data_IF_327770981510
#
_entry.id   IF_327770981510
#
_cell.length_a   1.000
_cell.length_b   1.000
_cell.length_c   1.000
_cell.angle_alpha   90.00
_cell.angle_beta   90.00
_cell.angle_gamma   90.00
#
_symmetry.space_group_name_H-M   'P 1'
#
loop_
_entity.id
_entity.type
_entity.pdbx_description
1 polymer ?
#
# COMPACT_ATOMS: atom_id res chain seq x y z
N UNK A 1 -3.11 -22.73 -18.86
CA UNK A 1 -3.56 -20.86 -18.51
C UNK A 1 -2.48 -20.55 -18.29
N UNK A 2 -2.06 -20.71 -16.78
CA UNK A 2 -0.74 -20.13 -16.11
C UNK A 2 0.42 -20.35 -16.62
N UNK A 3 0.57 -21.58 -17.45
CA UNK A 3 1.92 -21.76 -18.26
C UNK A 3 1.92 -21.48 -19.47
N UNK A 4 0.78 -21.23 -20.06
CA UNK A 4 1.23 -20.62 -21.40
C UNK A 4 1.36 -19.03 -21.13
N UNK A 5 0.87 -17.94 -19.99
CA UNK A 5 0.97 -16.81 -19.53
C UNK A 5 2.46 -16.36 -19.41
N UNK A 6 3.38 -17.45 -18.75
CA UNK A 6 4.68 -17.41 -18.69
C UNK A 6 5.47 -18.08 -19.69
N UNK A 7 4.94 -18.53 -20.79
CA UNK A 7 5.56 -19.00 -22.15
C UNK A 7 5.31 -17.48 -22.91
N UNK A 8 4.79 -16.59 -22.55
CA UNK A 8 4.29 -15.32 -23.26
C UNK A 8 5.10 -13.95 -22.74
N UNK A 9 5.85 -14.57 -21.55
CA UNK A 9 6.76 -13.66 -20.76
C UNK A 9 5.56 -12.81 -19.65
N UNK A 10 4.71 -12.84 -19.38
CA UNK A 10 4.14 -12.69 -18.76
C UNK A 10 3.75 -13.34 -17.38
N UNK A 11 4.03 -13.11 -16.00
CA UNK A 11 4.60 -13.56 -15.22
C UNK A 11 3.97 -13.49 -13.66
N UNK A 12 3.74 -13.98 -12.72
CA UNK A 12 3.33 -13.68 -11.38
C UNK A 12 2.31 -12.75 -11.06
N UNK A 13 2.38 -11.67 -10.47
CA UNK A 13 1.60 -10.15 -10.34
C UNK A 13 1.12 -10.01 -11.32
N UNK A 14 1.96 -10.06 -12.76
CA UNK A 14 1.16 -9.52 -14.20
C UNK A 14 0.04 -10.71 -15.06
N UNK A 15 -0.02 -11.86 -14.34
CA UNK A 15 -0.92 -12.69 -14.87
C UNK A 15 -2.53 -12.39 -14.52
N UNK A 16 -2.74 -12.11 -15.85
CA UNK A 16 -4.00 -11.42 -16.22
C UNK A 16 -5.16 -12.42 -15.44
N UNK A 17 -6.18 -11.58 -15.12
CA UNK A 17 -7.11 -12.95 -14.39
C UNK A 17 -8.04 -13.81 -15.62
N UNK A 18 -8.08 -14.87 -14.71
CA UNK A 18 -8.43 -16.04 -15.34
C UNK A 18 -9.94 -16.27 -14.99
N UNK A 19 -10.38 -16.73 -16.25
CA UNK A 19 -12.09 -17.46 -16.03
C UNK A 19 -11.92 -18.79 -16.71
N UNK A 20 -12.52 -19.84 -15.18
CA UNK A 20 -12.84 -20.99 -16.46
C UNK A 20 -14.23 -21.46 -16.70
N UNK A 21 -13.68 -21.75 -17.98
CA UNK A 21 -14.69 -21.99 -18.52
C UNK A 21 -15.67 -23.41 -18.73
N UNK A 22 -16.35 -23.73 -18.71
CA UNK A 22 -17.06 -25.00 -19.89
C UNK A 22 -18.21 -24.71 -20.88
N UNK A 23 -17.78 -25.38 -21.64
CA UNK A 23 -18.85 -25.13 -23.38
C UNK A 23 -18.77 -23.38 -23.62
N UNK A 24 -17.89 -22.88 -23.38
CA UNK A 24 -17.96 -21.46 -23.94
C UNK A 24 -18.96 -20.38 -22.22
N UNK A 25 -18.97 -21.15 -21.30
CA UNK A 25 -19.84 -20.31 -20.30
C UNK A 25 -18.93 -20.35 -19.07
N UNK A 26 -18.72 -19.20 -17.77
CA UNK A 26 -17.90 -19.39 -17.19
C UNK A 26 -18.95 -20.35 -16.35
N UNK A 27 -18.07 -21.12 -15.57
CA UNK A 27 -18.10 -22.48 -14.46
C UNK A 27 -18.94 -21.69 -13.58
N UNK A 28 -18.65 -20.95 -13.02
CA UNK A 28 -19.20 -20.46 -11.62
C UNK A 28 -19.09 -18.59 -11.91
N UNK A 29 -19.90 -17.86 -11.34
CA UNK A 29 -20.12 -16.68 -11.05
C UNK A 29 -21.06 -16.05 -9.60
N UNK A 30 -20.13 -15.13 -8.97
CA UNK A 30 -20.45 -14.57 -7.51
C UNK A 30 -21.90 -14.18 -8.30
N UNK A 31 -22.83 -14.43 -7.51
CA UNK A 31 -24.34 -13.87 -7.14
C UNK A 31 -24.65 -13.06 -6.09
N UNK A 32 -26.18 -12.80 -6.11
CA UNK A 32 -26.91 -12.18 -5.11
C UNK A 32 -27.16 -13.37 -4.19
N UNK A 33 -27.11 -13.16 -2.56
CA UNK A 33 -26.99 -14.16 -2.07
C UNK A 33 -25.78 -15.11 -1.07
N UNK A 34 -24.54 -15.10 -2.59
CA UNK A 34 -23.97 -15.75 -2.37
C UNK A 34 -22.97 -15.64 -0.83
N UNK A 35 -22.52 -16.54 0.04
CA UNK A 35 -21.24 -16.06 0.61
C UNK A 35 -19.78 -15.66 0.30
N UNK A 36 -19.49 -14.67 0.56
CA UNK A 36 -17.85 -15.03 0.02
C UNK A 36 -17.10 -14.48 1.34
N UNK A 37 -16.11 -15.39 1.03
CA UNK A 37 -14.67 -14.68 2.01
C UNK A 37 -13.58 -14.38 1.43
N UNK A 38 -13.28 -12.95 1.67
CA UNK A 38 -12.00 -12.12 1.32
C UNK A 38 -11.03 -12.65 2.27
N UNK A 39 -10.08 -14.03 1.90
CA UNK A 39 -9.27 -14.27 3.31
C UNK A 39 -7.94 -13.62 3.04
N UNK A 40 -7.60 -12.41 3.42
CA UNK A 40 -6.70 -11.33 3.05
C UNK A 40 -6.50 -10.46 3.98
N UNK A 41 -5.60 -10.67 4.86
CA UNK A 41 -4.93 -9.67 6.28
C UNK A 41 -4.61 -8.37 5.74
N UNK A 42 -4.14 -8.22 4.87
CA UNK A 42 -3.81 -6.90 4.24
C UNK A 42 -4.79 -6.47 3.26
N UNK A 43 -5.19 -5.11 3.50
CA UNK A 43 -6.81 -4.30 3.29
C UNK A 43 -6.26 -3.55 1.80
N UNK A 44 -5.25 -3.13 1.16
CA UNK A 44 -5.19 -2.69 0.56
C UNK A 44 -5.95 -2.69 -1.09
N UNK A 45 -5.73 -3.69 -1.52
CA UNK A 45 -6.41 -4.30 -2.66
C UNK A 45 -7.82 -5.46 -2.41
N UNK A 46 -7.56 -5.98 -0.64
CA UNK A 46 -8.53 -6.16 -0.42
C UNK A 46 -10.13 -5.18 -0.38
N UNK A 47 -9.92 -3.98 0.44
CA UNK A 47 -10.34 -2.79 -0.29
C UNK A 47 -10.83 -2.70 -1.36
N UNK A 48 -10.34 -2.95 -2.34
CA UNK A 48 -10.38 -2.08 -3.63
C UNK A 48 -11.13 -3.37 -4.31
N UNK A 49 -11.48 -4.69 -3.85
CA UNK A 49 -12.39 -5.61 -4.51
C UNK A 49 -13.72 -5.58 -3.87
N UNK A 50 -13.27 -5.86 -2.46
CA UNK A 50 -14.89 -5.15 -1.22
C UNK A 50 -15.69 -4.36 -1.65
N UNK A 51 -14.58 -2.73 -2.24
CA UNK A 51 -15.78 -2.21 -2.77
C UNK A 51 -16.53 -2.52 -4.18
N UNK A 52 -15.65 -2.78 -5.12
CA UNK A 52 -16.61 -3.34 -6.26
C UNK A 52 -17.21 -4.17 -6.72
N UNK A 53 -17.46 -4.97 -5.44
CA UNK A 53 -18.35 -6.45 -4.86
C UNK A 53 -19.73 -6.06 -4.68
N UNK A 54 -19.43 -5.28 -3.30
CA UNK A 54 -20.62 -4.55 -2.07
C UNK A 54 -20.80 -3.19 -2.41
N UNK A 55 -20.21 -2.33 -2.72
CA UNK A 55 -20.26 -1.15 -1.87
C UNK A 55 -20.68 -0.11 -3.19
N UNK A 56 -19.83 -0.17 -4.08
CA UNK A 56 -20.09 0.59 -5.34
C UNK A 56 -20.35 0.18 -6.64
N UNK A 57 -21.11 0.77 -7.53
CA UNK A 57 -21.36 0.24 -9.09
C UNK A 57 -20.17 1.29 -10.30
N UNK A 58 -19.34 0.00 -10.59
CA UNK A 58 -18.75 0.57 -11.54
C UNK A 58 -19.28 0.47 -13.55
N UNK A 59 -20.47 1.32 -13.64
CA UNK A 59 -20.60 1.26 -15.25
C UNK A 59 -19.49 1.00 -15.89
N UNK A 60 -18.67 1.88 -15.84
CA UNK A 60 -17.74 2.30 -17.10
C UNK A 60 -17.08 0.24 -17.87
N UNK A 61 -17.04 -0.43 -16.65
CA UNK A 61 -16.79 -1.68 -16.62
C UNK A 61 -18.40 -3.03 -16.47
N UNK A 62 -18.93 -2.66 -16.74
CA UNK A 62 -20.21 -3.51 -16.83
C UNK A 62 -20.47 -3.68 -14.99
N UNK A 63 -19.77 -3.56 -14.18
CA UNK A 63 -20.07 -4.00 -12.99
C UNK A 63 -20.95 -3.36 -11.87
N UNK A 64 -21.90 -4.58 -11.10
CA UNK A 64 -22.69 -4.09 -10.34
C UNK A 64 -22.09 -4.46 -8.82
N UNK A 65 -23.02 -3.60 -8.01
CA UNK A 65 -22.40 -4.19 -6.33
C UNK A 65 -23.64 -5.36 -6.09
N UNK A 66 -23.26 -6.35 -5.72
CA UNK A 66 -24.23 -7.83 -5.44
C UNK A 66 -24.19 -7.55 -3.73
N UNK A 67 -25.58 -8.36 -3.61
CA UNK A 67 -26.19 -8.15 -2.56
C UNK A 67 -25.11 -9.84 -1.82
N UNK A 68 -24.15 -9.74 -1.10
CA UNK A 68 -23.60 -10.65 -0.65
C UNK A 68 -23.85 -11.21 0.75
N UNK A 69 -23.15 -12.09 1.13
CA UNK A 69 -23.00 -11.81 2.53
C UNK A 69 -21.43 -12.33 2.73
N UNK A 70 -21.05 -11.00 2.84
CA UNK A 70 -19.48 -10.88 2.43
C UNK A 70 -18.51 -10.98 4.03
N UNK A 71 -17.72 -11.57 4.12
CA UNK A 71 -16.84 -11.66 5.54
C UNK A 71 -15.35 -11.26 5.06
N UNK A 72 -14.80 -10.51 5.37
CA UNK A 72 -13.22 -9.58 5.55
C UNK A 72 -12.51 -10.42 6.70
N UNK A 73 -11.30 -10.94 6.72
CA UNK A 73 -10.24 -11.23 7.76
C UNK A 73 -10.53 -9.94 8.82
N UNK A 74 -9.97 -8.71 8.04
CA UNK A 74 -10.12 -7.34 9.00
C UNK A 74 -10.96 -6.53 8.79
N UNK A 75 -10.64 -5.23 9.08
CA UNK A 75 -11.32 -4.08 8.56
C UNK A 75 -10.41 -3.85 7.86
N UNK A 76 -11.19 -3.74 6.36
CA UNK A 76 -10.61 -2.59 5.02
C UNK A 76 -10.35 -1.13 5.15
N UNK A 77 -12.43 -0.81 5.45
CA UNK A 77 -12.59 0.50 5.72
C UNK A 77 -13.73 1.01 6.34
N UNK A 78 -13.39 1.55 7.26
CA UNK A 78 -14.55 1.96 8.27
C UNK A 78 -15.97 2.26 8.06
N UNK A 79 -15.87 2.72 6.83
CA UNK A 79 -16.79 3.29 5.93
C UNK A 79 -17.70 2.25 5.52
N UNK A 80 -17.14 1.34 5.12
CA UNK A 80 -17.93 0.03 4.32
C UNK A 80 -19.34 -0.63 5.38
N UNK A 81 -20.30 -0.93 4.65
CA UNK A 81 -21.27 -0.89 5.09
C UNK A 81 -21.94 -2.81 4.37
N UNK A 82 -22.60 -3.40 5.19
CA UNK A 82 -22.68 -4.61 5.36
C UNK A 82 -21.68 -5.87 5.12
N UNK A 83 -20.85 -5.48 5.43
CA UNK A 83 -19.02 -6.54 5.96
C UNK A 83 -19.56 -6.56 6.71
N UNK A 84 -18.95 -8.03 7.54
CA UNK A 84 -18.72 -9.08 8.13
C UNK A 84 -17.40 -8.64 8.61
N UNK A 85 -16.35 -8.20 9.70
CA UNK A 85 -15.15 -8.58 9.79
C UNK A 85 -15.05 -9.56 10.92
N UNK A 86 -13.75 -10.88 10.63
CA UNK A 86 -13.81 -11.51 11.50
C UNK A 86 -12.85 -11.28 12.80
N UNK A 87 -12.12 -10.51 12.60
CA UNK A 87 -11.00 -10.02 13.66
C UNK A 87 -10.96 -8.29 13.40
N UNK A 88 -11.28 -8.26 14.45
CA UNK A 88 -11.45 -6.59 14.61
C UNK A 88 -10.10 -6.12 14.91
N UNK A 89 -9.92 -4.45 14.41
CA UNK A 89 -7.86 -4.13 14.59
C UNK A 89 -7.98 -3.96 16.35
N UNK A 90 -7.49 -4.63 16.70
CA UNK A 90 -6.82 -4.06 17.67
C UNK A 90 -6.18 -2.31 17.59
N UNK A 91 -6.54 -1.73 18.62
CA UNK A 91 -5.93 -0.28 18.63
C UNK A 91 -4.77 -0.50 19.08
N UNK A 92 -3.47 -0.15 18.57
CA UNK A 92 -1.74 -0.38 18.58
C UNK A 92 -1.97 1.40 19.55
N UNK A 93 -1.76 0.55 20.97
CA UNK A 93 -0.89 1.71 21.84
C UNK A 93 0.76 1.78 22.13
N UNK A 94 1.11 2.62 22.60
CA UNK A 94 2.70 2.59 22.25
C UNK A 94 3.05 2.34 21.36
N UNK A 95 2.43 2.67 19.73
CA UNK A 95 3.61 3.17 18.63
C UNK A 95 4.51 4.02 18.62
N UNK A 96 5.94 3.67 18.09
CA UNK A 96 7.04 4.47 18.31
C UNK A 96 6.79 5.97 18.37
N UNK A 97 5.84 5.95 17.09
CA UNK A 97 5.49 7.66 16.76
C UNK A 97 4.51 7.98 18.36
N UNK A 98 4.27 7.56 18.72
CA UNK A 98 3.33 7.68 20.24
C UNK A 98 4.20 8.07 21.30
N UNK A 99 5.10 7.20 21.29
CA UNK A 99 6.40 7.01 22.49
C UNK A 99 7.07 8.63 22.09
N UNK A 100 7.31 8.80 21.21
CA UNK A 100 8.32 9.61 20.82
C UNK A 100 7.83 10.67 20.72
N UNK A 101 6.33 11.18 20.44
CA UNK A 101 5.53 12.54 20.39
C UNK A 101 5.39 12.81 22.51
N UNK A 102 4.84 11.60 23.41
CA UNK A 102 4.64 11.71 24.60
C UNK A 102 6.17 12.11 25.36
N UNK A 103 7.19 11.87 24.25
CA UNK A 103 8.64 12.17 25.28
C UNK A 103 8.65 13.40 24.50
N UNK A 104 7.67 14.50 23.72
CA UNK A 104 8.52 15.85 23.01
C UNK A 104 9.00 15.59 22.10
N UNK A 105 9.56 14.21 21.17
CA UNK A 105 10.49 14.23 20.31
C UNK A 105 9.74 14.91 19.18
N UNK A 106 10.61 15.51 18.70
CA UNK A 106 10.37 15.75 16.77
C UNK A 106 10.88 14.95 15.82
N UNK A 107 9.78 14.39 14.93
CA UNK A 107 10.37 13.16 14.08
C UNK A 107 9.83 13.66 12.79
N UNK A 108 10.43 12.70 11.78
CA UNK A 108 10.19 13.13 10.43
C UNK A 108 9.92 11.81 10.07
N UNK A 109 8.82 11.90 8.79
CA UNK A 109 7.93 10.44 7.87
C UNK A 109 8.60 11.12 6.45
N UNK A 110 9.01 10.03 6.03
CA UNK A 110 10.07 10.60 4.18
C UNK A 110 9.58 8.99 3.45
N UNK A 111 8.80 9.24 2.49
CA UNK A 111 9.04 8.18 1.43
C UNK A 111 8.71 8.90 0.33
N UNK A 112 8.59 7.77 -0.85
CA UNK A 112 8.03 8.30 -1.71
C UNK A 112 6.89 7.68 -2.27
N UNK A 113 5.48 8.26 -3.32
CA UNK A 113 4.19 7.99 -3.09
C UNK A 113 3.58 5.74 -2.73
N UNK A 114 4.81 5.20 -2.92
CA UNK A 114 4.75 4.06 -2.97
C UNK A 114 4.52 3.07 -1.80
N UNK A 115 5.93 4.19 -0.90
CA UNK A 115 6.24 3.47 0.19
C UNK A 115 5.99 4.54 1.46
N UNK A 116 5.19 5.93 1.02
CA UNK A 116 4.73 6.83 2.43
C UNK A 116 3.05 6.29 3.35
N UNK A 117 2.39 5.34 3.08
CA UNK A 117 1.75 4.89 3.81
C UNK A 117 2.29 3.74 4.42
N UNK A 118 3.70 3.47 4.07
CA UNK A 118 4.28 2.35 5.39
C UNK A 118 4.98 3.16 6.24
N UNK A 119 5.61 4.61 6.00
CA UNK A 119 6.17 5.12 7.20
C UNK A 119 5.09 5.99 7.74
N UNK A 120 4.04 6.36 7.41
CA UNK A 120 3.11 7.11 8.36
C UNK A 120 1.64 6.11 8.76
N UNK A 121 0.81 5.69 7.84
CA UNK A 121 -0.57 5.22 7.99
C UNK A 121 -0.05 3.58 8.63
N UNK A 122 0.71 3.02 8.38
CA UNK A 122 1.28 1.49 8.64
C UNK A 122 1.85 1.67 10.32
N UNK A 123 3.06 2.30 9.89
CA UNK A 123 4.23 2.93 10.83
C UNK A 123 3.47 2.80 12.44
N UNK A 124 2.60 3.85 12.20
CA UNK A 124 1.30 4.03 13.18
C UNK A 124 -0.06 3.25 13.47
N UNK A 125 0.26 1.90 13.51
CA UNK A 125 -0.74 1.64 14.01
C UNK A 125 -1.99 1.53 13.45
N UNK A 126 -2.10 2.21 12.42
CA UNK A 126 -3.54 2.32 11.19
C UNK A 126 -3.64 3.60 11.99
N UNK A 127 -3.06 4.70 12.19
CA UNK A 127 -3.46 6.25 12.35
C UNK A 127 -3.38 6.78 11.19
N UNK A 128 -4.15 7.75 10.55
CA UNK A 128 -3.94 8.61 9.54
C UNK A 128 -3.28 9.89 10.11
N UNK A 129 -4.03 10.37 11.33
CA UNK A 129 -3.59 12.07 11.91
C UNK A 129 -2.17 12.29 12.49
N UNK A 130 -1.02 12.46 12.19
CA UNK A 130 -0.03 12.95 13.15
C UNK A 130 0.17 13.16 14.25
N UNK A 131 1.18 12.53 14.62
CA UNK A 131 1.54 13.07 16.14
C UNK A 131 1.95 14.37 16.43
N UNK A 132 1.91 15.04 17.65
CA UNK A 132 2.77 16.15 17.88
C UNK A 132 3.94 16.06 17.86
N UNK A 133 4.64 16.56 16.80
CA UNK A 133 6.19 16.85 16.60
C UNK A 133 6.54 16.28 15.49
N UNK A 134 5.78 14.99 15.01
CA UNK A 134 5.67 14.56 13.70
C UNK A 134 5.24 15.76 12.53
N UNK A 135 6.47 15.52 11.40
CA UNK A 135 6.03 15.97 9.89
C UNK A 135 6.61 14.85 9.00
N UNK A 136 6.00 15.59 7.72
CA UNK A 136 5.66 14.10 6.49
C UNK A 136 5.92 14.82 5.26
N UNK A 137 7.19 13.99 4.67
CA UNK A 137 7.57 14.53 3.38
C UNK A 137 7.42 13.72 2.55
N UNK A 138 6.35 13.78 1.77
CA UNK A 138 5.76 13.32 0.24
C UNK A 138 6.64 13.62 -0.94
N UNK A 139 7.39 12.27 -1.27
CA UNK A 139 8.39 12.47 -2.35
C UNK A 139 7.14 11.77 -3.64
N UNK A 140 6.76 12.58 -5.13
CA UNK A 140 5.92 11.79 -5.70
C UNK A 140 6.87 10.25 -6.67
N UNK A 141 6.23 8.98 -6.70
CA UNK A 141 6.86 8.15 -7.31
C UNK A 141 6.99 8.38 -8.56
N UNK A 142 7.51 7.62 -9.55
CA UNK A 142 7.56 7.97 -11.33
C UNK A 142 6.02 7.76 -11.69
N UNK A 143 5.59 8.68 -12.85
CA UNK A 143 4.68 7.73 -13.75
C UNK A 143 5.51 7.11 -14.90
N UNK A 144 5.67 5.92 -14.45
CA UNK A 144 6.23 4.24 -15.78
C UNK A 144 5.07 3.65 -15.60
N UNK A 145 4.77 2.35 -16.41
CA UNK A 145 3.81 1.19 -16.32
C UNK A 145 4.75 0.43 -15.62
N UNK A 146 5.92 0.03 -15.18
CA UNK A 146 6.62 -0.76 -14.59
C UNK A 146 7.77 0.10 -13.91
N UNK A 147 8.47 -0.48 -13.10
CA UNK A 147 9.36 0.17 -11.99
C UNK A 147 10.96 0.08 -12.72
N UNK A 148 10.53 -1.12 -13.51
CA UNK A 148 12.08 -1.74 -13.87
C UNK A 148 12.31 -0.72 -15.37
N UNK A 149 11.57 0.18 -15.58
CA UNK A 149 11.88 0.82 -16.84
C UNK A 149 12.86 2.31 -15.82
N UNK A 150 12.75 2.55 -14.38
CA UNK A 150 13.24 3.59 -13.85
C UNK A 150 13.39 3.08 -12.46
N UNK A 151 14.55 2.45 -12.28
CA UNK A 151 14.78 1.56 -11.09
C UNK A 151 15.36 2.43 -10.11
N UNK A 152 15.95 3.52 -10.39
CA UNK A 152 16.24 4.57 -8.74
C UNK A 152 15.08 5.05 -8.72
N UNK A 153 13.90 4.84 -9.37
CA UNK A 153 13.12 5.21 -8.88
C UNK A 153 12.52 6.97 -8.52
N UNK A 154 12.81 7.51 -7.03
CA UNK A 154 12.65 8.83 -6.63
C UNK A 154 13.38 8.48 -5.57
N UNK A 155 14.83 8.24 -5.41
CA UNK A 155 15.45 8.12 -4.62
C UNK A 155 16.22 8.90 -4.16
N UNK A 156 17.02 9.76 -5.24
CA UNK A 156 17.56 10.99 -5.41
C UNK A 156 16.54 12.13 -4.86
N UNK A 157 15.42 12.09 -5.17
CA UNK A 157 14.68 13.31 -4.93
C UNK A 157 14.32 13.15 -3.11
N UNK A 158 14.41 11.91 -2.73
CA UNK A 158 14.05 11.50 -1.02
C UNK A 158 15.02 12.26 -0.25
N UNK A 159 16.12 11.58 -0.91
CA UNK A 159 17.42 12.47 -0.27
C UNK A 159 17.80 13.59 -0.74
N UNK A 160 17.47 14.26 -1.68
CA UNK A 160 17.36 15.60 -1.45
C UNK A 160 16.71 16.37 -0.54
N UNK A 161 15.49 16.00 -0.22
CA UNK A 161 14.11 16.18 0.26
C UNK A 161 14.91 16.62 1.60
N UNK A 162 15.30 15.45 2.64
CA UNK A 162 15.73 14.83 3.76
C UNK A 162 16.75 15.50 3.70
N UNK A 163 17.76 15.59 3.05
CA UNK A 163 19.24 16.70 3.70
C UNK A 163 19.07 18.38 3.40
N UNK A 164 17.66 18.95 2.48
CA UNK A 164 17.51 19.94 2.41
C UNK A 164 16.56 20.47 4.23
N UNK A 165 15.69 19.46 3.98
CA UNK A 165 15.11 19.41 5.60
C UNK A 165 16.31 19.47 6.64
N UNK A 166 16.86 18.81 6.84
CA UNK A 166 17.98 18.38 8.24
C UNK A 166 19.06 19.95 7.87
N UNK A 167 19.40 20.41 6.39
CA UNK A 167 20.26 21.64 6.60
C UNK A 167 19.35 22.71 7.49
N UNK A 168 18.31 22.77 7.65
CA UNK A 168 17.82 24.03 8.28
C UNK A 168 18.54 23.68 9.91
N UNK A 169 18.74 22.79 10.33
CA UNK A 169 19.39 22.84 11.56
C UNK A 169 20.72 22.33 11.85
N UNK A 170 21.80 23.49 11.72
CA UNK A 170 22.99 23.57 12.28
C UNK A 170 23.85 22.28 12.87
N UNK A 171 24.36 21.86 12.84
CA UNK A 171 25.11 21.02 13.55
C UNK A 171 25.20 21.56 14.93
N UNK A 172 25.20 21.24 15.81
CA UNK A 172 26.25 21.49 17.45
C UNK A 172 25.02 22.99 18.20
N UNK A 173 23.70 22.85 18.00
CA UNK A 173 22.92 23.84 18.52
C UNK A 173 21.98 22.72 19.20
N UNK A 174 21.92 22.45 20.45
CA UNK A 174 21.31 22.03 21.61
C UNK A 174 19.59 22.08 20.99
N UNK A 175 18.37 21.06 20.66
CA UNK A 175 17.22 20.91 20.87
C UNK A 175 16.60 21.81 19.17
N UNK A 176 17.48 21.97 17.98
CA UNK A 176 16.64 22.53 17.30
C UNK A 176 16.43 21.48 15.23
N UNK A 177 16.94 20.39 15.69
CA UNK A 177 16.81 19.16 14.70
C UNK A 177 15.51 18.32 14.99
N UNK A 178 15.30 17.45 13.99
CA UNK A 178 14.44 16.42 14.35
C UNK A 178 15.10 14.95 15.11
N UNK A 179 14.27 14.08 16.57
CA UNK A 179 15.51 13.55 17.02
C UNK A 179 15.10 11.73 16.50
N UNK A 180 14.08 12.26 15.27
CA UNK A 180 14.12 10.81 14.94
C UNK A 180 13.19 10.77 13.46
N UNK A 181 14.01 10.02 12.62
CA UNK A 181 13.55 10.02 11.11
C UNK A 181 13.41 8.15 10.83
N UNK A 182 12.14 8.46 10.26
CA UNK A 182 11.42 7.29 9.22
C UNK A 182 11.70 7.55 7.84
N UNK A 183 12.66 7.29 7.05
CA UNK A 183 13.16 7.00 5.90
C UNK A 183 12.69 5.71 5.16
N UNK A 184 12.06 5.58 4.13
CA UNK A 184 11.53 4.70 2.95
C UNK A 184 12.40 4.60 1.40
N UNK A 185 13.20 4.04 1.05
CA UNK A 185 13.88 3.85 -0.24
C UNK A 185 12.96 2.63 -1.17
N UNK A 186 12.06 2.92 -1.94
CA UNK A 186 11.09 2.25 -2.29
C UNK A 186 11.57 1.45 -3.17
N UNK A 187 12.52 1.74 -4.24
CA UNK A 187 12.87 1.43 -5.37
C UNK A 187 13.31 -0.31 -5.10
N UNK A 188 14.33 -0.45 -4.11
CA UNK A 188 14.50 -1.83 -4.20
C UNK A 188 13.57 -3.12 -3.78
N UNK A 189 12.17 -3.10 -3.21
CA UNK A 189 10.97 -3.46 -2.68
C UNK A 189 10.11 -3.27 -4.19
N UNK A 190 10.01 -1.98 -4.85
CA UNK A 190 9.10 -1.96 -6.53
C UNK A 190 9.94 -2.42 -7.63
N UNK A 191 11.10 -2.51 -7.52
CA UNK A 191 11.82 -2.96 -8.61
C UNK A 191 12.34 -4.30 -8.40
N UNK A 192 12.04 -4.81 -7.18
CA UNK A 192 12.10 -6.36 -6.83
C UNK A 192 10.55 -7.11 -7.26
N UNK A 193 9.49 -6.66 -7.27
CA UNK A 193 8.31 -7.12 -7.67
C UNK A 193 8.28 -7.27 -8.98
N UNK A 194 9.42 -6.56 -9.75
CA UNK A 194 8.70 -6.95 -11.65
C UNK A 194 10.16 -8.03 -12.24
N UNK A 195 10.68 -8.80 -10.90
CA UNK A 195 11.15 -9.52 -11.24
C UNK A 195 12.77 -9.39 -12.78
N UNK A 196 12.76 -8.50 -13.01
CA UNK A 196 13.79 -8.19 -13.52
C UNK A 196 14.96 -7.65 -12.94
N UNK A 197 15.73 -9.07 -12.73
CA UNK A 197 17.16 -9.12 -12.34
C UNK A 197 18.17 -7.70 -12.64
N UNK A 198 18.24 -7.29 -13.95
CA UNK A 198 19.16 -6.00 -14.04
C UNK A 198 18.34 -4.76 -13.44
N UNK A 199 17.66 -4.77 -13.29
CA UNK A 199 16.91 -3.36 -13.27
C UNK A 199 16.99 -3.78 -11.41
N UNK A 200 16.74 -4.56 -10.65
CA UNK A 200 17.11 -4.90 -9.34
C UNK A 200 18.81 -4.35 -8.43
N UNK A 201 19.57 -4.81 -9.89
CA UNK A 201 20.94 -4.58 -9.71
C UNK A 201 21.12 -3.18 -10.08
N UNK A 202 20.46 -2.14 -10.66
CA UNK A 202 20.68 -0.42 -10.76
C UNK A 202 19.89 -0.10 -9.71
N UNK A 203 18.86 -0.62 -8.83
CA UNK A 203 17.85 -0.49 -7.63
C UNK A 203 18.52 0.28 -6.56
N UNK A 204 19.70 -1.11 -6.41
CA UNK A 204 20.66 -1.55 -5.26
C UNK A 204 21.94 -0.10 -5.49
#
# INVERSE_FOLDING_TARGET
>A
AIAASYAEGVTDEFVKPLVVEENGKPLAVIRDGDVVICFNFRTDRGRQITQALTQQDFHEQDMHRLGLHYVTMTSYDDTFTGVRVMFEKDNLRNTLGEVLSMAGKKQIRIAETEKYPHVTFFFSGGREEEYPGESRILCPSPKVATYDLKPEMSAGEVTDAIVKELSKYPSGKEGGGPDFICLNFANPDMVGHTGNYSAVQKAL
#
